data_IF_094262179748
#
_entry.id   IF_094262179748
#
_cell.length_a   1.000
_cell.length_b   1.000
_cell.length_c   1.000
_cell.angle_alpha   90.00
_cell.angle_beta   90.00
_cell.angle_gamma   90.00
#
_symmetry.space_group_name_H-M   'P 1'
#
loop_
_entity.id
_entity.type
_entity.pdbx_description
1 polymer ?
#
# COMPACT_ATOMS: atom_id res chain seq x y z
N UNK A 1 -11.30 -7.81 -27.73
CA UNK A 1 -11.10 -7.91 -26.91
C UNK A 1 -12.34 -7.07 -26.59
N UNK A 2 -14.05 -7.40 -26.11
CA UNK A 2 -15.12 -6.75 -25.29
C UNK A 2 -14.46 -5.71 -24.34
N UNK A 3 -15.03 -4.40 -24.48
CA UNK A 3 -15.18 -3.82 -23.10
C UNK A 3 -15.59 -4.36 -21.62
N UNK A 4 -14.73 -4.24 -20.88
CA UNK A 4 -14.88 -4.73 -19.27
C UNK A 4 -14.37 -6.26 -18.97
N UNK A 5 -13.73 -6.69 -20.13
CA UNK A 5 -13.26 -7.92 -20.15
C UNK A 5 -11.86 -7.71 -18.56
N UNK A 6 -11.82 -8.78 -18.43
CA UNK A 6 -10.73 -9.36 -17.45
C UNK A 6 -9.44 -9.84 -18.18
N UNK A 7 -8.25 -8.95 -18.16
CA UNK A 7 -7.24 -9.41 -18.83
C UNK A 7 -6.09 -9.22 -18.21
N UNK A 8 -4.76 -10.24 -18.24
CA UNK A 8 -3.93 -10.28 -17.75
C UNK A 8 -2.53 -10.54 -18.84
N UNK A 9 -1.28 -10.45 -18.54
CA UNK A 9 -0.25 -10.74 -19.76
C UNK A 9 -0.29 -9.69 -20.35
N UNK A 10 -0.48 -8.04 -20.02
CA UNK A 10 -0.47 -7.34 -21.40
C UNK A 10 0.92 -6.57 -21.51
N UNK A 11 0.82 -6.39 -23.02
CA UNK A 11 2.21 -5.45 -23.37
C UNK A 11 2.18 -3.89 -23.16
N UNK A 12 3.10 -3.17 -23.14
CA UNK A 12 3.01 -1.52 -23.11
C UNK A 12 3.39 -1.45 -24.40
N UNK A 13 4.58 -2.42 -24.79
CA UNK A 13 4.93 -1.57 -26.32
C UNK A 13 5.05 -2.97 -27.08
N UNK A 14 4.05 -2.92 -28.44
CA UNK A 14 4.12 -3.68 -29.84
C UNK A 14 5.16 -4.38 -29.08
N UNK A 15 4.94 -6.33 -29.53
CA UNK A 15 5.62 -7.10 -30.05
C UNK A 15 7.28 -7.00 -28.54
N UNK A 16 7.38 -6.55 -27.58
CA UNK A 16 7.64 -6.73 -26.34
C UNK A 16 7.89 -7.88 -25.56
N UNK A 17 6.83 -8.61 -25.73
CA UNK A 17 5.78 -9.53 -24.97
C UNK A 17 5.29 -8.93 -23.78
N UNK A 18 4.54 -10.00 -22.78
CA UNK A 18 3.62 -9.03 -21.75
C UNK A 18 4.17 -8.92 -20.44
N UNK A 19 3.95 -7.44 -20.06
CA UNK A 19 4.78 -6.53 -19.13
C UNK A 19 4.25 -6.83 -18.10
N UNK A 20 3.04 -6.06 -17.75
CA UNK A 20 1.70 -5.63 -17.33
C UNK A 20 0.80 -7.29 -16.84
N UNK A 21 0.31 -7.00 -15.40
CA UNK A 21 -0.15 -8.18 -14.35
C UNK A 21 0.25 -9.48 -14.83
N UNK A 22 1.46 -9.67 -14.85
CA UNK A 22 1.52 -11.53 -14.19
C UNK A 22 2.15 -11.69 -13.27
N UNK A 23 1.74 -11.32 -11.94
CA UNK A 23 1.81 -11.72 -10.92
C UNK A 23 0.70 -13.06 -10.57
N UNK A 24 0.68 -13.81 -9.87
CA UNK A 24 -0.23 -14.52 -9.32
C UNK A 24 -1.72 -13.60 -8.37
N UNK A 25 -2.75 -14.38 -9.34
CA UNK A 25 -4.31 -13.60 -9.44
C UNK A 25 -4.36 -12.25 -9.60
N UNK A 26 -3.38 -11.51 -10.50
CA UNK A 26 -3.08 -10.62 -10.94
C UNK A 26 -4.20 -10.53 -11.88
N UNK A 27 -4.91 -9.21 -12.13
CA UNK A 27 -6.05 -8.92 -13.41
C UNK A 27 -6.37 -7.17 -13.47
N UNK A 28 -6.09 -7.31 -15.03
CA UNK A 28 -6.81 -5.72 -15.26
C UNK A 28 -8.00 -5.67 -16.01
N UNK A 29 -8.87 -5.02 -15.67
CA UNK A 29 -9.78 -5.02 -16.70
C UNK A 29 -9.77 -3.62 -17.81
N UNK A 30 -10.39 -4.10 -18.95
CA UNK A 30 -10.29 -3.23 -20.14
C UNK A 30 -11.78 -2.14 -20.39
N UNK A 31 -11.70 -0.96 -19.89
CA UNK A 31 -12.41 0.13 -19.76
C UNK A 31 -13.27 0.63 -20.66
N UNK A 32 -12.15 1.33 -21.40
CA UNK A 32 -12.61 1.96 -23.03
C UNK A 32 -11.81 1.80 -23.87
N UNK A 33 -11.93 2.27 -25.43
CA UNK A 33 -10.91 2.48 -26.14
C UNK A 33 -11.55 3.44 -27.11
N UNK A 34 -10.37 4.07 -27.51
CA UNK A 34 -10.47 5.16 -28.13
C UNK A 34 -9.37 5.91 -29.17
N UNK A 35 -9.76 5.87 -30.27
CA UNK A 35 -8.69 6.26 -31.22
C UNK A 35 -7.74 4.91 -31.21
N UNK A 36 -6.31 5.27 -31.47
CA UNK A 36 -5.49 4.57 -31.24
C UNK A 36 -5.06 3.90 -29.66
N UNK A 37 -5.74 4.04 -29.05
CA UNK A 37 -5.34 3.78 -27.50
C UNK A 37 -6.45 2.85 -27.06
N UNK A 38 -6.34 2.23 -25.87
CA UNK A 38 -7.26 1.29 -25.09
C UNK A 38 -7.01 1.76 -23.81
N UNK A 39 -7.83 2.31 -23.11
CA UNK A 39 -7.98 2.37 -21.60
C UNK A 39 -8.18 1.09 -20.38
N UNK A 40 -7.19 1.01 -19.82
CA UNK A 40 -7.02 -0.04 -18.95
C UNK A 40 -7.03 0.70 -17.58
N UNK A 41 -7.56 -0.45 -16.33
CA UNK A 41 -7.42 -0.63 -14.97
C UNK A 41 -6.47 -1.03 -14.46
N UNK A 42 -5.40 -0.90 -14.14
CA UNK A 42 -4.01 -2.09 -14.03
C UNK A 42 -4.87 -2.56 -12.34
N UNK A 43 -4.21 -3.66 -11.75
CA UNK A 43 -4.49 -3.98 -10.40
C UNK A 43 -4.01 -3.40 -9.44
N UNK A 44 -3.17 -2.65 -9.24
CA UNK A 44 -2.81 -0.99 -8.69
C UNK A 44 -3.73 -0.26 -8.71
N UNK A 45 -4.80 -0.55 -9.14
CA UNK A 45 -5.74 0.85 -9.69
C UNK A 45 -5.64 1.88 -9.95
N UNK A 46 -4.79 2.24 -10.81
CA UNK A 46 -4.18 3.07 -12.06
C UNK A 46 -4.96 2.43 -13.03
N UNK A 47 -5.36 3.86 -14.00
CA UNK A 47 -5.92 4.12 -15.11
C UNK A 47 -4.91 4.58 -15.99
N UNK A 48 -4.47 3.69 -17.30
CA UNK A 48 -3.55 4.14 -18.38
C UNK A 48 -4.18 3.62 -19.21
N UNK A 49 -3.33 4.62 -20.18
CA UNK A 49 -3.50 4.62 -21.81
C UNK A 49 -2.86 3.35 -22.37
N UNK A 50 -2.68 2.26 -23.36
CA UNK A 50 -1.86 1.38 -23.81
C UNK A 50 -2.11 2.21 -25.45
N UNK A 51 -1.40 1.40 -26.36
CA UNK A 51 -1.50 1.31 -28.01
C UNK A 51 -2.94 0.19 -28.19
N UNK A 52 -3.78 0.36 -29.12
CA UNK A 52 -4.81 -0.61 -29.62
C UNK A 52 -3.81 -1.88 -29.40
N UNK A 53 -2.60 -1.79 -30.49
CA UNK A 53 -2.36 -3.01 -31.08
C UNK A 53 -1.31 -4.21 -30.21
N UNK A 54 -1.58 -3.94 -29.36
CA UNK A 54 -0.56 -4.30 -27.76
C UNK A 54 -1.61 -5.43 -27.52
N UNK A 55 -0.55 -6.79 -27.39
CA UNK A 55 -1.80 -8.32 -27.08
C UNK A 55 -1.79 -8.00 -25.71
N UNK A 56 -2.92 -9.01 -25.43
CA UNK A 56 -3.07 -9.39 -23.85
C UNK A 56 -3.51 -10.65 -23.82
N UNK A 57 -4.00 -10.87 -23.01
CA UNK A 57 -4.27 -12.46 -22.61
C UNK A 57 -5.83 -12.24 -21.79
N UNK A 58 -7.01 -12.63 -22.29
CA UNK A 58 -8.16 -12.95 -21.15
C UNK A 58 -7.95 -13.87 -20.19
N UNK A 59 -8.75 -13.20 -19.01
CA UNK A 59 -8.17 -13.69 -17.78
C UNK A 59 -7.78 -13.43 -16.66
N UNK A 60 -7.53 -14.60 -15.74
CA UNK A 60 -7.10 -13.44 -14.40
C UNK A 60 -5.67 -14.66 -14.26
N UNK A 61 -4.29 -14.00 -13.96
CA UNK A 61 -3.55 -15.12 -13.41
C UNK A 61 -4.11 -16.30 -12.06
N UNK A 62 -3.52 -17.64 -12.94
CA UNK A 62 -4.02 -17.99 -11.73
C UNK A 62 -3.15 -18.36 -10.41
N UNK A 63 -3.42 -19.30 -9.32
CA UNK A 63 -2.59 -19.51 -7.89
C UNK A 63 -3.61 -17.81 -6.94
N UNK A 64 -4.46 -17.90 -6.79
CA UNK A 64 -5.55 -16.81 -6.01
C UNK A 64 -5.15 -16.74 -4.93
N UNK A 65 -4.72 -17.94 -4.74
CA UNK A 65 -4.51 -18.12 -2.90
C UNK A 65 -2.81 -17.82 -1.98
N UNK A 66 -1.96 -17.78 -3.17
CA UNK A 66 -0.68 -17.53 -2.50
C UNK A 66 -0.29 -16.72 -1.65
N UNK A 67 -0.87 -15.20 -1.34
CA UNK A 67 -0.93 -14.98 -0.23
C UNK A 67 -1.48 -15.13 1.03
N UNK A 68 -2.44 -16.13 1.05
CA UNK A 68 -2.88 -16.87 2.38
C UNK A 68 -2.05 -18.05 3.00
N UNK A 69 -0.62 -18.19 1.72
CA UNK A 69 0.10 -18.92 2.68
C UNK A 69 0.86 -18.52 3.71
N UNK A 70 0.96 -18.56 5.03
CA UNK A 70 1.75 -18.30 6.28
C UNK A 70 3.67 -18.98 6.48
N UNK A 71 4.50 -17.94 6.20
CA UNK A 71 5.98 -18.87 5.91
C UNK A 71 6.53 -19.91 7.13
N UNK A 72 5.74 -19.33 8.51
CA UNK A 72 6.16 -19.86 10.00
C UNK A 72 7.47 -20.19 10.45
N UNK A 73 8.14 -20.54 9.60
CA UNK A 73 9.74 -20.54 10.28
C UNK A 73 10.48 -19.30 9.53
N UNK A 74 11.40 -19.08 10.56
CA UNK A 74 12.65 -17.87 10.06
C UNK A 74 13.27 -18.55 8.72
N UNK A 75 13.49 -19.94 8.48
CA UNK A 75 14.39 -20.33 7.75
C UNK A 75 13.62 -20.76 5.98
N UNK A 76 12.22 -20.66 6.23
CA UNK A 76 11.10 -20.68 4.79
C UNK A 76 11.55 -19.67 4.03
N UNK A 77 11.98 -18.37 4.74
CA UNK A 77 12.09 -17.06 4.46
C UNK A 77 13.87 -17.17 3.26
N UNK A 78 14.76 -17.77 3.98
CA UNK A 78 15.81 -17.77 3.44
C UNK A 78 15.83 -18.97 2.27
N UNK A 79 15.06 -19.81 1.90
CA UNK A 79 14.55 -20.76 0.85
C UNK A 79 14.37 -20.25 -0.61
N UNK A 80 13.28 -18.52 -0.23
CA UNK A 80 13.15 -17.80 -0.74
C UNK A 80 14.25 -16.78 -1.55
N UNK A 81 15.33 -17.21 -1.20
CA UNK A 81 16.96 -16.34 -1.68
C UNK A 81 16.51 -14.74 -0.52
N UNK A 82 15.97 -14.64 0.59
CA UNK A 82 15.25 -13.29 1.09
C UNK A 82 16.51 -13.57 2.72
N UNK A 83 17.65 -12.97 2.46
CA UNK A 83 18.53 -12.82 4.01
C UNK A 83 17.75 -11.83 4.75
N UNK A 84 18.23 -12.18 6.08
CA UNK A 84 17.85 -11.37 7.37
C UNK A 84 18.03 -9.59 7.20
N UNK A 85 17.26 -8.89 7.86
CA UNK A 85 17.42 -7.48 7.37
C UNK A 85 17.42 -6.97 8.67
N UNK A 86 18.31 -5.71 9.22
CA UNK A 86 18.72 -4.86 10.20
C UNK A 86 17.55 -3.88 10.39
N UNK A 87 17.46 -3.40 11.26
CA UNK A 87 16.98 -2.14 11.76
C UNK A 87 17.66 -1.08 12.16
N UNK A 88 17.55 0.24 11.24
CA UNK A 88 18.33 1.23 10.91
C UNK A 88 18.60 1.44 12.88
N UNK A 89 17.38 1.99 13.35
CA UNK A 89 17.73 2.04 14.85
C UNK A 89 18.42 1.62 15.60
N UNK A 90 18.77 0.36 15.34
CA UNK A 90 19.95 -0.63 16.15
C UNK A 90 21.23 -0.80 16.15
N UNK A 91 21.65 0.29 14.52
CA UNK A 91 22.79 0.61 13.59
C UNK A 91 23.48 1.65 14.53
N UNK A 92 24.86 1.79 14.15
CA UNK A 92 25.64 2.48 14.37
C UNK A 92 24.69 4.11 13.60
N UNK A 93 25.16 5.17 14.62
CA UNK A 93 24.88 6.66 13.60
C UNK A 93 25.68 7.22 12.27
N UNK A 94 27.04 6.17 11.82
CA UNK A 94 27.41 5.90 10.76
C UNK A 94 26.99 5.51 9.69
N UNK A 95 26.62 4.27 10.43
CA UNK A 95 25.95 3.06 9.20
C UNK A 95 24.75 3.30 8.83
N UNK A 96 23.78 4.10 9.99
CA UNK A 96 22.17 4.96 9.68
C UNK A 96 21.78 5.91 10.15
N UNK A 97 21.05 7.09 9.40
CA UNK A 97 21.33 8.57 10.46
C UNK A 97 19.77 8.20 11.83
N UNK A 98 19.41 6.91 11.94
CA UNK A 98 18.34 6.80 12.94
C UNK A 98 19.36 6.01 14.18
N UNK A 99 20.53 5.72 13.94
CA UNK A 99 21.62 4.56 14.70
C UNK A 99 21.85 5.77 15.92
N UNK A 100 22.43 4.94 16.70
CA UNK A 100 23.12 5.42 18.23
C UNK A 100 21.75 5.58 19.09
N UNK A 101 22.53 6.47 20.15
CA UNK A 101 21.71 6.53 21.59
C UNK A 101 22.05 5.07 22.57
N UNK A 102 22.34 6.03 23.75
CA UNK A 102 22.47 5.01 24.81
C UNK A 102 21.76 3.95 25.51
N UNK A 103 20.81 3.56 24.83
CA UNK A 103 19.82 2.47 24.98
C UNK A 103 18.92 2.85 23.32
N UNK A 104 17.57 2.29 23.85
CA UNK A 104 16.25 2.08 22.76
C UNK A 104 16.02 3.70 22.37
N UNK A 105 16.75 4.08 21.06
CA UNK A 105 16.27 5.87 21.05
C UNK A 105 14.84 5.69 20.28
N UNK A 106 14.18 7.01 20.13
CA UNK A 106 12.94 7.42 19.38
C UNK A 106 13.84 8.04 17.87
N UNK A 107 13.19 7.92 16.61
CA UNK A 107 13.49 8.21 15.48
C UNK A 107 14.74 9.67 15.51
N UNK A 108 14.46 10.17 16.29
CA UNK A 108 15.16 11.79 16.96
C UNK A 108 15.09 12.90 15.38
N UNK A 109 14.17 12.39 14.62
CA UNK A 109 14.41 13.36 13.13
C UNK A 109 12.60 13.47 13.00
N UNK A 110 12.70 14.88 12.34
CA UNK A 110 11.14 15.41 11.95
C UNK A 110 11.03 14.27 10.98
N UNK A 111 11.36 13.90 10.37
CA UNK A 111 10.57 12.49 9.54
C UNK A 111 11.36 11.63 9.41
N UNK A 112 11.09 10.19 9.33
CA UNK A 112 11.88 8.95 9.51
C UNK A 112 12.57 9.07 7.89
N UNK A 113 13.90 8.58 7.95
CA UNK A 113 14.42 8.64 6.72
C UNK A 113 15.33 7.33 6.34
N UNK A 114 15.77 7.14 4.72
CA UNK A 114 16.27 5.74 4.15
C UNK A 114 17.59 5.77 5.16
N UNK A 115 18.40 4.71 4.87
CA UNK A 115 20.24 4.52 5.04
C UNK A 115 21.08 5.68 4.52
N UNK A 116 20.45 6.22 3.12
CA UNK A 116 20.76 7.54 2.45
C UNK A 116 20.57 8.94 2.70
N UNK A 117 19.16 8.67 4.01
CA UNK A 117 19.07 10.37 4.70
C UNK A 117 18.09 11.01 3.51
N UNK A 118 17.90 10.37 2.52
CA UNK A 118 15.97 10.60 1.99
C UNK A 118 14.80 10.43 3.13
N UNK A 119 14.05 10.94 2.80
CA UNK A 119 12.42 10.97 3.55
C UNK A 119 11.82 9.61 3.03
N UNK A 120 11.99 8.54 4.13
CA UNK A 120 11.09 7.38 3.59
C UNK A 120 9.50 7.31 3.34
N UNK A 121 8.93 7.95 4.37
CA UNK A 121 7.16 8.38 4.28
C UNK A 121 7.10 9.90 3.31
N UNK A 122 5.94 9.52 2.53
CA UNK A 122 5.40 10.14 2.12
C UNK A 122 5.82 11.49 0.75
N UNK A 123 6.78 11.27 0.51
CA UNK A 123 7.96 11.69 -0.51
C UNK A 123 7.30 10.95 -2.09
N UNK A 124 7.15 11.35 -2.85
CA UNK A 124 6.50 10.92 -4.45
C UNK A 124 8.34 10.96 -5.11
N UNK A 125 8.58 10.06 -5.63
CA UNK A 125 9.75 9.41 -5.91
C UNK A 125 9.78 9.25 -7.84
N UNK A 126 8.71 9.28 -7.89
CA UNK A 126 8.48 9.10 -9.92
C UNK A 126 8.95 10.61 -10.64
N UNK A 127 9.98 10.95 -11.57
CA UNK A 127 10.86 11.86 -12.52
C UNK A 127 9.23 12.19 -12.85
N UNK A 128 9.10 13.85 -12.48
CA UNK A 128 8.20 14.48 -13.22
C UNK A 128 7.88 14.43 -14.16
N UNK A 129 9.19 14.64 -15.41
CA UNK A 129 9.03 14.87 -16.70
C UNK A 129 9.03 13.81 -17.26
N UNK A 130 8.35 12.58 -16.80
CA UNK A 130 8.38 11.36 -17.83
C UNK A 130 8.10 11.67 -18.54
N UNK A 131 8.48 10.51 -19.71
CA UNK A 131 7.47 9.98 -21.36
C UNK A 131 5.84 9.52 -20.43
N UNK A 132 5.95 8.97 -19.81
CA UNK A 132 4.82 8.16 -19.99
C UNK A 132 3.80 8.86 -18.85
N UNK A 133 4.59 10.21 -18.63
CA UNK A 133 2.72 11.13 -17.58
C UNK A 133 1.75 11.35 -18.61
N UNK A 134 1.67 11.76 -19.96
CA UNK A 134 0.82 11.57 -20.02
C UNK A 134 -0.25 10.22 -20.43
N UNK A 135 0.48 9.26 -20.86
CA UNK A 135 -0.32 8.08 -20.97
C UNK A 135 -1.00 7.33 -19.14
N UNK A 136 -0.73 8.32 -17.78
CA UNK A 136 -1.28 7.83 -17.31
C UNK A 136 -2.54 9.04 -16.86
N UNK A 137 -3.80 8.60 -17.08
CA UNK A 137 -5.38 9.39 -16.63
C UNK A 137 -5.40 9.29 -15.32
N UNK A 138 -5.52 8.21 -14.51
CA UNK A 138 -5.65 8.58 -12.97
C UNK A 138 -4.41 7.61 -12.49
N UNK A 139 -3.79 8.36 -11.35
CA UNK A 139 -2.93 7.62 -10.08
C UNK A 139 -3.34 6.85 -9.01
N UNK A 140 -2.92 5.45 -9.10
CA UNK A 140 -3.36 4.30 -7.64
C UNK A 140 -3.63 5.13 -7.06
N UNK A 141 -4.92 4.84 -6.21
CA UNK A 141 -5.60 6.07 -5.03
C UNK A 141 -5.21 5.03 -3.69
N UNK A 142 -5.14 5.47 -3.11
CA UNK A 142 -4.67 4.97 -1.75
C UNK A 142 -5.60 4.57 -1.29
N UNK A 143 -5.52 2.99 -0.52
CA UNK A 143 -6.55 1.64 -0.24
C UNK A 143 -7.83 2.74 0.80
N UNK A 144 -7.54 3.44 1.66
CA UNK A 144 -8.58 4.00 2.34
C UNK A 144 -9.29 4.79 1.42
N UNK A 145 -9.05 5.70 0.64
CA UNK A 145 -9.58 6.40 -0.34
C UNK A 145 -10.63 6.02 -1.33
N UNK A 146 -10.05 4.63 -2.00
CA UNK A 146 -10.76 3.63 -2.60
C UNK A 146 -11.85 3.22 -1.58
N UNK A 147 -12.12 2.63 -0.11
CA UNK A 147 -13.06 2.41 0.65
C UNK A 147 -14.16 3.41 0.79
N UNK A 148 -13.75 4.85 0.98
CA UNK A 148 -14.24 5.86 1.13
C UNK A 148 -15.40 5.97 -0.21
N UNK A 149 -14.28 6.34 -1.21
CA UNK A 149 -15.27 6.45 -2.70
C UNK A 149 -16.38 5.64 -3.07
N UNK A 150 -16.20 3.79 -2.19
CA UNK A 150 -17.44 2.82 -2.75
C UNK A 150 -18.28 2.98 -1.99
N UNK A 151 -17.97 3.50 -0.30
CA UNK A 151 -19.03 3.50 0.28
C UNK A 151 -20.01 4.85 0.28
N UNK A 152 -19.50 5.59 -0.19
CA UNK A 152 -20.00 6.99 -1.18
C UNK A 152 -21.27 6.49 -1.90
N UNK A 153 -20.57 5.62 -2.98
CA UNK A 153 -21.56 5.22 -4.20
C UNK A 153 -22.70 4.06 -3.88
N UNK A 154 -22.77 3.48 -2.41
CA UNK A 154 -23.40 2.69 -1.76
C UNK A 154 -24.39 3.44 -0.96
N UNK A 155 -24.07 4.76 -0.38
CA UNK A 155 -25.01 5.48 0.83
C UNK A 155 -25.14 4.92 1.49
N UNK A 156 -23.81 4.32 1.94
CA UNK A 156 -23.74 3.12 3.22
C UNK A 156 -22.53 3.96 4.12
N UNK A 157 -23.01 4.30 5.56
CA UNK A 157 -22.12 4.76 6.76
C UNK A 157 -21.76 3.89 7.42
N UNK A 158 -20.93 2.53 6.80
CA UNK A 158 -20.55 1.38 7.62
C UNK A 158 -18.86 1.91 8.19
N UNK A 159 -18.55 1.25 8.90
CA UNK A 159 -17.32 1.53 9.59
C UNK A 159 -16.32 1.15 9.17
N UNK A 160 -15.43 2.23 8.74
CA UNK A 160 -13.78 2.37 7.54
C UNK A 160 -13.13 1.52 8.77
N UNK A 161 -12.29 0.17 8.84
CA UNK A 161 -11.13 0.47 9.26
C UNK A 161 -9.80 0.47 8.50
N UNK A 162 -9.04 0.69 8.85
CA UNK A 162 -8.05 1.18 8.11
C UNK A 162 -6.72 1.34 8.99
N UNK A 163 -5.86 0.47 8.05
CA UNK A 163 -4.37 0.61 9.43
C UNK A 163 -3.54 1.70 8.85
N UNK A 164 -4.21 2.38 7.89
CA UNK A 164 -3.16 3.62 7.01
C UNK A 164 -3.31 5.28 8.26
N UNK A 165 -2.56 4.97 9.28
CA UNK A 165 -2.48 5.77 10.38
C UNK A 165 -1.99 7.33 9.69
N UNK A 166 -1.40 7.02 8.53
CA UNK A 166 -0.31 8.45 7.70
C UNK A 166 -0.91 9.12 6.89
N UNK A 167 -2.49 8.42 6.66
CA UNK A 167 -3.07 8.97 5.95
C UNK A 167 -3.83 10.43 6.07
N UNK A 168 -3.58 11.71 5.67
CA UNK A 168 -4.28 12.88 5.33
C UNK A 168 -5.48 12.90 5.48
N UNK A 169 -6.57 13.37 6.29
CA UNK A 169 -8.18 13.58 6.38
C UNK A 169 -8.30 14.69 4.94
N UNK A 170 -9.01 14.60 4.06
CA UNK A 170 -9.24 14.86 3.11
C UNK A 170 -10.77 15.24 2.96
N UNK A 171 -11.33 16.61 2.51
CA UNK A 171 -13.03 17.03 2.21
C UNK A 171 -13.67 15.74 2.02
N UNK A 172 -13.16 14.69 1.67
CA UNK A 172 -14.04 13.61 1.01
C UNK A 172 -14.05 12.49 2.24
N UNK A 173 -13.83 12.71 3.04
CA UNK A 173 -13.52 11.73 4.40
C UNK A 173 -15.15 12.62 4.87
N UNK A 174 -15.31 13.98 5.47
CA UNK A 174 -16.10 13.84 6.43
C UNK A 174 -17.11 13.34 6.33
N UNK A 175 -17.69 13.25 7.56
CA UNK A 175 -19.14 12.50 7.50
C UNK A 175 -19.25 10.73 7.98
N UNK A 176 -17.80 10.47 7.67
CA UNK A 176 -17.33 8.92 7.69
C UNK A 176 -16.81 8.88 9.26
N UNK A 177 -17.28 7.61 9.64
CA UNK A 177 -16.54 6.83 10.77
C UNK A 177 -15.47 5.86 10.47
N UNK A 178 -14.39 6.19 10.87
CA UNK A 178 -13.11 5.86 10.38
C UNK A 178 -12.41 4.73 11.67
N UNK A 179 -12.41 3.68 11.89
CA UNK A 179 -11.73 3.21 12.66
C UNK A 179 -10.21 3.04 12.52
N UNK A 180 -9.45 3.32 13.48
CA UNK A 180 -8.07 3.67 13.52
C UNK A 180 -7.25 2.91 14.02
N UNK A 181 -6.13 1.78 13.94
CA UNK A 181 -5.18 0.88 14.14
C UNK A 181 -4.30 1.67 15.06
N UNK A 182 -4.49 1.25 16.46
CA UNK A 182 -3.46 2.08 17.63
C UNK A 182 -2.42 1.02 17.71
N UNK A 183 -1.99 -0.42 17.61
CA UNK A 183 -1.45 -0.91 17.65
C UNK A 183 -1.56 -2.83 18.31
N UNK A 184 -3.10 -2.02 18.50
CA UNK A 184 -3.83 -3.38 19.37
C UNK A 184 -5.47 -3.70 18.31
N UNK A 185 -5.82 -2.28 18.18
CA UNK A 185 -7.11 -2.37 18.50
C UNK A 185 -7.52 -1.58 17.29
N UNK A 186 -8.88 -0.98 16.74
CA UNK A 186 -8.78 -0.14 15.67
C UNK A 186 -10.47 0.41 16.60
N UNK A 187 -9.68 1.81 16.92
CA UNK A 187 -10.25 3.00 17.49
C UNK A 187 -11.52 3.99 16.53
N UNK A 188 -12.38 3.72 16.03
CA UNK A 188 -13.69 3.79 15.47
C UNK A 188 -13.31 5.94 15.78
N UNK A 189 -13.21 6.95 15.27
CA UNK A 189 -12.95 8.11 14.69
C UNK A 189 -14.27 8.29 13.86
N UNK A 190 -15.26 9.40 14.24
CA UNK A 190 -16.29 10.07 13.23
C UNK A 190 -15.16 11.29 12.78
N UNK A 191 -15.06 11.38 10.92
CA UNK A 191 -14.61 12.63 10.99
C UNK A 191 -15.16 14.02 10.73
N UNK A 192 -14.95 15.00 11.19
CA UNK A 192 -15.72 16.56 11.17
C UNK A 192 -14.45 17.14 10.68
N UNK A 193 -15.33 18.36 9.71
CA UNK A 193 -14.50 19.15 8.78
C UNK A 193 -13.29 19.80 9.62
N UNK A 194 -13.53 20.58 10.71
CA UNK A 194 -11.84 20.60 11.16
C UNK A 194 -11.02 19.32 11.52
N UNK A 195 -11.04 18.40 11.25
CA UNK A 195 -10.10 17.30 11.17
C UNK A 195 -9.05 17.11 9.75
N UNK A 196 -9.61 17.83 8.80
CA UNK A 196 -9.29 18.07 7.60
C UNK A 196 -7.69 18.49 7.20
N UNK A 197 -7.04 17.98 6.28
CA UNK A 197 -5.33 18.17 6.83
C UNK A 197 -4.67 17.69 7.82
N UNK A 198 -4.90 17.40 8.52
CA UNK A 198 -4.17 16.70 9.76
C UNK A 198 -4.49 14.90 9.80
N UNK A 199 -3.39 14.22 10.12
CA UNK A 199 -3.10 12.95 9.78
C UNK A 199 -4.19 11.54 10.57
N UNK A 200 -4.63 10.85 10.32
CA UNK A 200 -5.54 9.71 10.98
C UNK A 200 -5.24 9.31 12.51
N UNK A 201 -3.41 9.05 12.17
CA UNK A 201 -2.84 8.51 13.27
C UNK A 201 -2.93 9.55 14.13
N UNK A 202 -2.92 10.90 14.30
CA UNK A 202 -3.39 12.35 15.49
C UNK A 202 -4.48 12.04 16.31
N UNK A 203 -5.39 11.37 15.46
CA UNK A 203 -6.59 10.91 16.33
C UNK A 203 -6.70 9.45 17.31
N UNK A 204 -5.77 9.16 17.36
CA UNK A 204 -5.94 6.95 17.77
C UNK A 204 -4.48 7.01 18.53
N UNK A 205 -4.37 7.44 19.37
CA UNK A 205 -2.98 7.23 20.52
C UNK A 205 -2.36 6.01 20.07
N UNK A 206 -0.98 5.93 19.88
CA UNK A 206 -0.66 4.53 20.13
C UNK A 206 -0.11 4.09 21.59
N UNK A 207 -0.77 3.30 22.27
CA UNK A 207 -0.28 2.67 23.39
C UNK A 207 0.99 2.28 23.30
N UNK A 208 2.34 2.72 24.28
CA UNK A 208 3.45 2.30 23.85
C UNK A 208 3.14 0.74 24.14
N UNK A 209 3.81 -0.50 23.74
CA UNK A 209 4.05 -1.80 24.01
C UNK A 209 4.84 -1.62 24.99
N UNK A 210 3.64 -2.11 26.39
CA UNK A 210 5.10 -2.20 27.80
C UNK A 210 5.45 -3.52 28.26
N UNK A 211 5.08 -4.40 27.10
CA UNK A 211 6.30 -5.87 27.34
C UNK A 211 4.42 -6.78 27.21
N UNK A 212 4.73 -8.06 26.47
CA UNK A 212 4.26 -9.19 26.55
C UNK A 212 4.33 -9.14 28.27
N UNK A 213 2.41 -9.69 28.55
CA UNK A 213 2.95 -10.60 30.31
C UNK A 213 3.40 -11.85 29.99
N UNK A 214 4.37 -12.09 30.92
CA UNK A 214 4.98 -13.14 31.19
C UNK A 214 3.91 -14.51 31.60
N UNK A 215 3.60 -15.12 30.97
CA UNK A 215 2.54 -16.21 31.33
C UNK A 215 3.70 -17.16 32.08
N UNK A 216 4.21 -16.68 33.20
CA UNK A 216 5.06 -17.89 33.48
C UNK A 216 4.64 -19.27 33.86
N UNK A 217 4.26 -20.00 32.88
CA UNK A 217 4.01 -21.61 32.19
C UNK A 217 5.11 -22.22 32.92
N UNK A 218 6.06 -21.78 33.44
CA UNK A 218 7.48 -22.66 33.93
C UNK A 218 6.95 -22.50 36.02
N UNK A 219 5.72 -23.57 36.27
CA UNK A 219 5.69 -24.17 37.21
C UNK A 219 5.28 -25.89 37.04
N UNK A 220 6.40 -26.35 38.32
CA UNK A 220 6.11 -27.57 38.52
C UNK A 220 6.74 -28.73 37.37
N UNK A 221 7.73 -28.83 37.25
CA UNK A 221 8.78 -30.34 37.45
C UNK A 221 9.66 -30.35 38.60
#
# INVERSE_FOLDING_TARGET
MPLGTAIHNIEITLGKGGQLARAAGAVAKLIAKEGKSATLKLPSGEVRLISKNCSATVGQVGNVGVNQKSLGRAGSKCWLGKRPVVRGVVMNPVDHPHGGGEGRAPIGRKKPVTPWGYPALGRRTRKRKKYSETLILRRRTKHLLRKIEKLNTKAEKEIIITWSRASTIIPTMIGHTIAIHNGREHLPVYIIDLMVGRKLGEFSPTINFRGHAKNDNRSRR
#
